data_IF_041575369574
#
_entry.id   IF_041575369574
#
_cell.length_a   1.000
_cell.length_b   1.000
_cell.length_c   1.000
_cell.angle_alpha   90.00
_cell.angle_beta   90.00
_cell.angle_gamma   90.00
#
_symmetry.space_group_name_H-M   'P 1'
#
loop_
_entity.id
_entity.type
_entity.pdbx_description
1 polymer ?
#
# COMPACT_ATOMS: atom_id res chain seq x y z
N UNK A 1 -28.48 56.32 42.55
CA UNK A 1 -29.07 55.39 42.28
C UNK A 1 -28.47 54.98 40.71
N UNK A 2 -26.97 55.73 40.70
CA UNK A 2 -26.60 55.48 39.19
C UNK A 2 -25.21 54.22 39.82
N UNK A 3 -24.87 54.48 41.24
CA UNK A 3 -23.22 53.26 40.78
C UNK A 3 -23.96 51.56 41.58
N UNK A 4 -25.15 51.45 41.60
CA UNK A 4 -25.42 49.60 41.66
C UNK A 4 -25.80 48.86 40.32
N UNK A 5 -25.96 49.40 39.42
CA UNK A 5 -25.93 48.93 38.10
C UNK A 5 -24.96 48.23 37.30
N UNK A 6 -23.61 49.08 37.98
CA UNK A 6 -22.35 49.07 37.38
C UNK A 6 -21.63 47.64 37.98
N UNK A 7 -22.10 47.12 38.69
CA UNK A 7 -21.52 45.78 39.42
C UNK A 7 -22.18 44.27 38.93
N UNK A 8 -23.46 44.63 38.92
CA UNK A 8 -24.34 43.62 38.28
C UNK A 8 -23.57 43.14 36.78
N UNK A 9 -23.55 44.25 35.86
CA UNK A 9 -23.36 43.77 34.36
C UNK A 9 -21.87 43.15 34.53
N UNK A 10 -20.86 43.21 35.40
CA UNK A 10 -19.58 42.14 35.12
C UNK A 10 -20.10 40.60 35.87
N UNK A 11 -20.97 40.94 36.44
CA UNK A 11 -21.29 39.14 37.18
C UNK A 11 -21.38 38.07 35.78
N UNK A 12 -22.62 38.81 35.01
CA UNK A 12 -23.14 37.80 33.86
C UNK A 12 -21.97 37.83 33.12
N UNK A 13 -21.45 38.75 32.59
CA UNK A 13 -20.07 38.48 31.25
C UNK A 13 -18.74 37.10 31.64
N UNK A 14 -18.60 37.14 33.16
CA UNK A 14 -17.72 36.04 33.36
C UNK A 14 -18.01 34.66 33.08
N UNK A 15 -18.91 34.67 33.32
CA UNK A 15 -19.77 33.00 33.17
C UNK A 15 -19.57 31.98 31.92
N UNK A 16 -20.01 33.37 30.66
CA UNK A 16 -20.10 33.15 28.99
C UNK A 16 -18.31 32.62 28.60
N UNK A 17 -17.49 33.38 29.03
CA UNK A 17 -16.24 33.09 28.68
C UNK A 17 -15.50 31.54 29.10
N UNK A 18 -16.16 30.93 30.14
CA UNK A 18 -15.50 29.90 30.88
C UNK A 18 -16.20 28.22 30.20
N UNK A 19 -17.86 28.54 29.73
CA UNK A 19 -18.02 27.60 29.19
C UNK A 19 -17.41 27.22 27.72
N UNK A 20 -16.64 28.46 26.96
CA UNK A 20 -16.03 28.06 25.78
C UNK A 20 -14.98 26.93 25.39
N UNK A 21 -14.50 26.76 26.83
CA UNK A 21 -13.44 26.19 26.93
C UNK A 21 -12.82 24.49 27.00
N UNK A 22 -14.54 24.11 26.90
CA UNK A 22 -14.97 22.70 26.83
C UNK A 22 -14.90 22.16 25.58
N UNK A 23 -14.39 22.52 24.46
CA UNK A 23 -14.08 21.96 23.31
C UNK A 23 -13.15 20.69 23.33
N UNK A 24 -13.31 19.63 23.77
CA UNK A 24 -12.52 18.75 23.50
C UNK A 24 -12.21 18.28 21.72
N UNK A 25 -10.50 18.63 21.75
CA UNK A 25 -10.28 17.93 20.36
C UNK A 25 -10.97 17.65 19.41
N UNK A 26 -11.57 17.44 18.23
CA UNK A 26 -12.22 16.95 17.61
C UNK A 26 -11.27 15.27 17.43
N UNK A 27 -11.54 14.20 17.92
CA UNK A 27 -10.73 12.92 17.81
C UNK A 27 -10.06 12.68 16.60
N UNK A 28 -8.98 13.09 16.06
CA UNK A 28 -8.02 12.94 14.68
C UNK A 28 -8.58 11.29 14.42
N UNK A 29 -9.54 11.14 13.33
CA UNK A 29 -9.62 10.02 12.88
C UNK A 29 -8.33 9.76 11.96
N UNK A 30 -7.08 8.81 13.24
CA UNK A 30 -6.49 7.88 12.35
C UNK A 30 -6.85 7.63 10.82
N UNK A 31 -6.45 7.95 9.77
CA UNK A 31 -6.54 7.33 8.61
C UNK A 31 -5.86 5.94 8.70
N UNK A 32 -6.55 5.05 7.74
CA UNK A 32 -6.15 3.66 8.19
C UNK A 32 -4.58 3.81 7.53
N UNK A 33 -3.38 3.54 8.04
CA UNK A 33 -2.25 3.18 7.13
C UNK A 33 -2.28 2.31 6.14
N UNK A 34 -2.24 3.03 4.73
CA UNK A 34 -2.51 2.05 3.23
C UNK A 34 -1.44 0.80 3.67
N UNK A 35 -2.54 -0.22 3.24
CA UNK A 35 -1.97 -1.61 3.74
C UNK A 35 -1.13 -2.00 3.00
N UNK A 36 0.14 -1.87 3.50
CA UNK A 36 1.36 -2.32 2.82
C UNK A 36 1.42 -3.42 1.76
N UNK A 37 1.16 -3.42 0.19
CA UNK A 37 1.56 -4.39 -0.68
C UNK A 37 2.40 -5.70 -0.28
N UNK A 38 1.63 -6.90 -0.55
CA UNK A 38 3.03 -7.91 -0.38
C UNK A 38 3.06 -9.01 -1.53
N UNK A 39 4.65 -8.72 -1.85
CA UNK A 39 5.05 -9.13 -2.94
C UNK A 39 5.81 -10.48 -3.18
N UNK A 40 5.53 -11.45 -3.79
CA UNK A 40 5.81 -12.46 -3.93
C UNK A 40 6.58 -12.84 -5.54
N UNK A 41 7.94 -13.44 -4.64
CA UNK A 41 9.16 -13.22 -6.00
C UNK A 41 9.33 -15.09 -6.60
N UNK A 42 8.95 -15.54 -7.41
CA UNK A 42 8.79 -16.62 -8.02
C UNK A 42 9.99 -16.78 -8.90
N UNK A 43 10.48 -18.17 -8.39
CA UNK A 43 11.90 -17.97 -9.66
C UNK A 43 11.95 -19.46 -10.01
N UNK A 44 12.23 -20.41 -10.91
CA UNK A 44 12.46 -21.58 -10.87
C UNK A 44 13.72 -21.65 -12.10
N UNK A 45 14.27 -22.88 -11.62
CA UNK A 45 15.96 -22.83 -12.20
C UNK A 45 15.78 -23.73 -13.46
N UNK A 46 16.29 -23.52 -14.10
CA UNK A 46 16.68 -23.96 -15.90
C UNK A 46 15.35 -24.52 -16.31
N UNK A 47 14.08 -23.30 -16.17
CA UNK A 47 13.22 -22.95 -17.01
C UNK A 47 13.77 -22.63 -18.56
N UNK A 48 13.12 -23.41 -19.80
CA UNK A 48 13.06 -22.36 -20.84
C UNK A 48 11.50 -22.25 -21.43
N UNK A 49 11.09 -21.64 -22.57
CA UNK A 49 10.25 -21.01 -22.86
C UNK A 49 9.14 -21.99 -23.14
N UNK A 50 9.22 -23.33 -22.70
CA UNK A 50 8.53 -24.20 -23.80
C UNK A 50 6.78 -24.24 -23.08
N UNK A 51 6.89 -22.82 -21.68
CA UNK A 51 4.96 -22.23 -21.09
C UNK A 51 4.46 -22.45 -21.96
N UNK A 52 3.44 -22.58 -21.90
CA UNK A 52 1.61 -22.11 -23.15
C UNK A 52 1.80 -21.12 -23.32
N UNK A 53 1.76 -19.97 -22.36
CA UNK A 53 1.80 -18.46 -22.55
C UNK A 53 3.03 -17.93 -23.48
N UNK A 54 4.04 -19.09 -23.75
CA UNK A 54 4.94 -18.63 -24.85
C UNK A 54 4.72 -19.57 -25.64
N UNK A 55 3.63 -19.73 -26.27
CA UNK A 55 3.27 -20.56 -26.95
C UNK A 55 4.63 -21.84 -27.34
N UNK A 56 4.49 -22.59 -26.14
CA UNK A 56 5.49 -23.73 -26.21
C UNK A 56 5.14 -25.06 -26.17
N UNK A 57 5.93 -26.19 -25.56
CA UNK A 57 6.03 -27.28 -26.22
C UNK A 57 4.37 -27.95 -25.90
N UNK A 58 3.73 -28.43 -26.73
CA UNK A 58 2.24 -29.11 -26.98
C UNK A 58 1.75 -29.78 -25.79
N UNK A 59 2.93 -30.79 -25.40
CA UNK A 59 2.49 -31.56 -24.00
C UNK A 59 2.83 -30.40 -22.83
N UNK A 60 3.36 -29.51 -22.91
CA UNK A 60 3.34 -28.99 -21.82
C UNK A 60 2.07 -28.30 -21.17
N UNK A 61 1.85 -28.55 -19.94
CA UNK A 61 0.36 -27.95 -19.28
C UNK A 61 1.02 -26.87 -18.53
N UNK A 62 1.09 -26.10 -18.34
CA UNK A 62 0.90 -24.36 -17.16
C UNK A 62 -0.09 -24.11 -16.96
N UNK A 63 -1.18 -24.59 -16.70
CA UNK A 63 -2.56 -23.35 -16.33
C UNK A 63 -2.59 -22.30 -15.60
N UNK A 64 -1.50 -23.14 -14.54
CA UNK A 64 -1.54 -21.57 -13.67
C UNK A 64 -0.46 -20.72 -13.58
N UNK A 65 0.12 -20.76 -14.62
CA UNK A 65 1.29 -19.69 -15.47
C UNK A 65 1.00 -18.87 -16.52
N UNK A 66 -0.20 -20.04 -17.50
CA UNK A 66 -0.83 -19.32 -18.40
C UNK A 66 -1.99 -18.23 -17.73
N UNK A 67 -2.50 -18.64 -16.80
CA UNK A 67 -3.39 -17.69 -15.90
C UNK A 67 -3.06 -16.15 -15.52
N UNK A 68 -1.77 -16.67 -15.04
CA UNK A 68 -0.88 -15.70 -14.59
C UNK A 68 -0.59 -14.38 -15.45
N UNK A 69 -0.34 -15.28 -16.38
CA UNK A 69 0.38 -14.38 -18.13
C UNK A 69 -0.76 -13.43 -18.69
N UNK A 70 -2.26 -14.38 -17.94
CA UNK A 70 -3.61 -13.21 -18.82
C UNK A 70 -3.71 -12.37 -18.00
N UNK A 71 -3.77 -12.49 -16.41
CA UNK A 71 -3.81 -12.05 -15.49
C UNK A 71 -3.15 -10.42 -15.54
N UNK A 72 -1.54 -10.35 -15.93
CA UNK A 72 -0.46 -9.57 -15.80
C UNK A 72 0.16 -9.28 -16.76
N UNK A 73 1.55 -9.00 -17.11
CA UNK A 73 2.41 -8.53 -18.10
C UNK A 73 3.32 -9.94 -18.47
N UNK A 74 3.26 -10.02 -19.21
CA UNK A 74 4.09 -11.11 -19.88
C UNK A 74 5.34 -10.48 -20.87
N UNK A 75 7.07 -10.73 -20.25
CA UNK A 75 7.92 -9.82 -21.09
C UNK A 75 8.49 -11.39 -21.86
N UNK A 76 7.97 -11.42 -22.97
CA UNK A 76 8.41 -12.16 -24.39
C UNK A 76 9.94 -12.13 -24.84
N UNK A 77 10.76 -11.02 -24.28
CA UNK A 77 12.16 -10.96 -24.54
C UNK A 77 12.87 -11.03 -23.41
N UNK A 78 12.88 -11.72 -22.11
CA UNK A 78 13.15 -11.66 -20.82
C UNK A 78 14.50 -12.49 -20.55
N UNK A 79 15.64 -12.20 -20.40
CA UNK A 79 17.06 -12.69 -21.09
C UNK A 79 17.88 -12.72 -19.44
N UNK A 80 18.23 -13.64 -19.06
CA UNK A 80 19.26 -13.98 -18.17
C UNK A 80 20.70 -13.35 -18.01
N UNK A 81 20.63 -12.78 -16.81
CA UNK A 81 22.59 -11.93 -16.75
C UNK A 81 23.59 -12.86 -17.21
N UNK A 82 23.68 -13.81 -17.01
CA UNK A 82 24.60 -15.56 -17.47
C UNK A 82 23.60 -16.83 -18.06
N UNK A 83 24.14 -17.62 -18.84
CA UNK A 83 23.87 -18.83 -19.00
C UNK A 83 23.97 -19.61 -17.91
N UNK A 84 24.17 -19.46 -16.80
CA UNK A 84 24.70 -20.24 -15.81
C UNK A 84 23.72 -19.95 -13.93
N UNK A 85 22.99 -21.13 -13.83
CA UNK A 85 22.28 -20.43 -12.08
C UNK A 85 23.19 -19.40 -11.22
N UNK A 86 24.21 -19.95 -10.84
CA UNK A 86 24.90 -19.42 -9.93
C UNK A 86 25.13 -17.80 -10.29
N UNK A 87 25.76 -17.10 -10.74
CA UNK A 87 26.21 -15.94 -11.34
C UNK A 87 24.41 -15.31 -11.60
N UNK A 88 23.30 -15.60 -12.55
CA UNK A 88 22.17 -15.54 -12.66
C UNK A 88 21.42 -15.41 -11.57
N UNK A 89 21.19 -16.34 -10.47
CA UNK A 89 21.05 -15.96 -9.31
C UNK A 89 21.61 -14.67 -8.37
N UNK A 90 22.78 -14.83 -8.31
CA UNK A 90 23.81 -13.75 -7.46
C UNK A 90 23.03 -12.25 -8.67
N UNK A 91 22.90 -12.06 -9.93
CA UNK A 91 22.38 -10.97 -10.55
C UNK A 91 21.08 -10.27 -10.13
N UNK A 92 20.11 -11.16 -9.87
CA UNK A 92 18.79 -11.09 -9.31
C UNK A 92 18.33 -10.42 -8.12
N UNK A 93 19.93 -11.11 -7.11
CA UNK A 93 19.47 -10.79 -5.94
C UNK A 93 20.76 -9.46 -5.05
N UNK A 94 21.81 -8.65 -5.96
CA UNK A 94 22.45 -7.67 -6.23
C UNK A 94 22.33 -6.38 -7.08
#
# INVERSE_FOLDING_TARGET
MLIRKLCSLCLVGGFILISACGATPPEEEVAPEPAKTNVVMIIVDDLNDWVGAMGGHPDTKTPNMDRLADEGTLFMNAHATAALCGPSRASVMT
#
